data_IF_489472477146
#
_entry.id   IF_489472477146
#
_cell.length_a   1.000
_cell.length_b   1.000
_cell.length_c   1.000
_cell.angle_alpha   90.00
_cell.angle_beta   90.00
_cell.angle_gamma   90.00
#
_symmetry.space_group_name_H-M   'P 1'
#
loop_
_entity.id
_entity.type
_entity.pdbx_description
1 polymer ?
#
# COMPACT_ATOMS: atom_id res chain seq x y z
N UNK A 1 -44.24 -63.49 41.81
CA UNK A 1 -44.14 -62.90 39.83
C UNK A 1 -44.65 -61.83 39.92
N UNK A 2 -44.17 -60.78 40.38
CA UNK A 2 -44.69 -59.42 39.95
C UNK A 2 -44.82 -59.07 38.37
N UNK A 3 -44.93 -59.57 37.32
CA UNK A 3 -45.44 -59.13 36.09
C UNK A 3 -46.37 -57.57 35.91
N UNK A 4 -46.21 -56.62 36.06
CA UNK A 4 -46.81 -55.46 36.05
C UNK A 4 -46.61 -55.03 34.35
N UNK A 5 -47.94 -55.69 33.90
CA UNK A 5 -48.25 -55.57 32.50
C UNK A 5 -48.15 -54.05 32.35
N UNK A 6 -47.41 -53.51 31.06
CA UNK A 6 -47.32 -52.40 30.29
C UNK A 6 -48.96 -51.75 30.11
N UNK A 7 -49.37 -50.84 30.41
CA UNK A 7 -50.45 -50.30 30.52
C UNK A 7 -50.50 -49.88 28.60
N UNK A 8 -51.70 -49.63 28.30
CA UNK A 8 -51.68 -49.71 26.92
C UNK A 8 -51.26 -47.90 26.63
N UNK A 9 -52.08 -47.36 27.99
CA UNK A 9 -51.44 -45.92 27.65
C UNK A 9 -50.10 -45.54 27.52
N UNK A 10 -48.97 -46.14 28.65
CA UNK A 10 -47.87 -46.31 28.89
C UNK A 10 -47.23 -46.79 27.23
N UNK A 11 -47.94 -47.63 26.36
CA UNK A 11 -47.07 -47.75 24.83
C UNK A 11 -47.42 -47.12 23.78
N UNK A 12 -48.44 -46.27 23.92
CA UNK A 12 -49.07 -45.36 23.34
C UNK A 12 -47.80 -43.78 23.55
N UNK A 13 -47.83 -43.52 24.51
CA UNK A 13 -46.87 -42.68 25.26
C UNK A 13 -45.28 -42.60 24.78
N UNK A 14 -45.17 -44.27 24.56
CA UNK A 14 -43.52 -44.61 24.42
C UNK A 14 -43.53 -44.25 23.03
N UNK A 15 -44.64 -44.92 21.95
CA UNK A 15 -44.61 -44.76 20.61
C UNK A 15 -44.65 -43.40 19.97
N UNK A 16 -45.11 -42.54 20.68
CA UNK A 16 -45.30 -40.74 20.58
C UNK A 16 -44.10 -39.78 21.02
N UNK A 17 -43.37 -40.63 21.89
CA UNK A 17 -42.11 -39.96 22.00
C UNK A 17 -40.71 -40.33 21.53
N UNK A 18 -40.95 -41.96 20.55
CA UNK A 18 -40.15 -42.30 19.73
C UNK A 18 -40.51 -41.82 18.18
N UNK A 19 -41.44 -41.41 18.05
CA UNK A 19 -42.11 -40.74 16.63
C UNK A 19 -41.88 -39.26 16.85
N UNK A 20 -41.08 -38.64 17.77
CA UNK A 20 -41.23 -36.98 17.69
C UNK A 20 -39.77 -37.27 17.90
N UNK A 21 -38.74 -37.67 18.84
CA UNK A 21 -37.36 -38.13 18.47
C UNK A 21 -36.80 -38.55 17.08
N UNK A 22 -37.72 -39.30 16.57
CA UNK A 22 -37.30 -39.79 15.20
C UNK A 22 -37.01 -38.70 13.99
N UNK A 23 -38.14 -37.80 14.21
CA UNK A 23 -38.97 -36.36 13.54
C UNK A 23 -37.41 -35.59 14.02
N UNK A 24 -37.31 -34.80 15.01
CA UNK A 24 -36.39 -33.91 15.46
C UNK A 24 -34.68 -34.93 14.95
N UNK A 25 -34.66 -35.89 15.12
CA UNK A 25 -33.28 -36.75 14.46
C UNK A 25 -33.35 -36.16 12.87
N UNK A 26 -34.62 -36.35 12.41
CA UNK A 26 -34.65 -36.78 11.04
C UNK A 26 -34.71 -35.32 10.62
N UNK A 27 -35.33 -33.96 11.09
CA UNK A 27 -34.88 -33.16 11.03
C UNK A 27 -33.25 -32.38 10.86
N UNK A 28 -32.75 -32.81 12.25
CA UNK A 28 -31.35 -32.20 12.82
C UNK A 28 -29.96 -32.87 11.29
N UNK A 29 -30.61 -34.51 10.93
CA UNK A 29 -30.00 -34.66 10.33
C UNK A 29 -30.01 -34.11 8.79
N UNK A 30 -30.85 -33.75 8.18
CA UNK A 30 -31.67 -33.15 7.10
C UNK A 30 -30.83 -31.60 7.02
N UNK A 31 -31.21 -30.93 8.27
CA UNK A 31 -30.52 -29.57 8.23
C UNK A 31 -28.81 -29.72 8.24
N UNK A 32 -27.83 -30.57 9.16
CA UNK A 32 -26.88 -31.19 9.19
C UNK A 32 -26.31 -31.52 7.54
N UNK A 33 -26.83 -32.01 6.75
CA UNK A 33 -26.55 -32.54 5.26
C UNK A 33 -26.62 -31.42 4.59
N UNK A 34 -27.76 -30.54 4.49
CA UNK A 34 -27.96 -29.27 3.88
C UNK A 34 -27.14 -28.18 4.26
N UNK A 35 -26.23 -27.61 5.71
CA UNK A 35 -25.46 -27.12 5.71
C UNK A 35 -24.05 -27.53 5.23
N UNK A 36 -23.58 -28.91 4.89
CA UNK A 36 -22.60 -29.85 4.76
C UNK A 36 -22.45 -28.75 3.18
N UNK A 37 -23.32 -29.56 2.66
CA UNK A 37 -23.47 -29.21 0.56
C UNK A 37 -23.66 -27.99 0.63
N UNK A 38 -24.11 -26.61 1.29
CA UNK A 38 -24.15 -25.48 0.92
C UNK A 38 -22.35 -24.75 1.20
N UNK A 39 -22.02 -25.39 2.41
CA UNK A 39 -20.55 -24.77 2.92
C UNK A 39 -19.99 -25.43 1.66
N UNK A 40 -19.96 -26.69 1.74
CA UNK A 40 -18.71 -27.70 0.18
C UNK A 40 -18.78 -26.68 -0.90
N UNK A 41 -20.21 -25.90 -1.09
CA UNK A 41 -20.52 -25.35 -2.74
C UNK A 41 -20.03 -23.92 -2.88
N UNK A 42 -20.01 -22.93 -1.29
CA UNK A 42 -19.90 -22.01 -1.60
C UNK A 42 -17.90 -21.77 -1.29
N UNK A 43 -17.21 -23.12 -0.62
CA UNK A 43 -15.69 -22.79 -0.58
C UNK A 43 -15.31 -22.98 -2.49
N UNK A 44 -16.17 -23.94 -2.87
CA UNK A 44 -15.33 -24.12 -4.23
C UNK A 44 -15.98 -22.86 -5.48
N UNK A 45 -17.19 -22.51 -4.73
CA UNK A 45 -17.09 -20.85 -5.69
C UNK A 45 -15.75 -19.81 -5.17
N UNK A 46 -15.45 -20.04 -4.00
CA UNK A 46 -14.63 -19.18 -3.62
C UNK A 46 -13.29 -19.21 -4.00
N UNK A 47 -12.98 -20.67 -3.94
CA UNK A 47 -11.55 -21.38 -4.40
C UNK A 47 -11.55 -20.63 -5.90
N UNK A 48 -12.73 -20.78 -6.92
CA UNK A 48 -12.74 -20.76 -8.12
C UNK A 48 -12.72 -19.05 -8.38
N UNK A 49 -13.39 -18.49 -7.95
CA UNK A 49 -13.37 -17.12 -7.51
C UNK A 49 -11.72 -16.55 -7.08
N UNK A 50 -10.90 -17.07 -6.29
CA UNK A 50 -9.63 -16.85 -6.45
C UNK A 50 -8.75 -17.48 -7.17
N UNK A 51 -8.55 -18.73 -7.41
CA UNK A 51 -8.16 -18.95 -8.58
C UNK A 51 -7.64 -18.00 -9.80
N UNK A 52 -8.90 -17.27 -10.25
CA UNK A 52 -9.18 -16.72 -11.36
C UNK A 52 -8.50 -15.21 -11.12
N UNK A 53 -8.81 -14.69 -9.43
CA UNK A 53 -8.38 -13.88 -9.05
C UNK A 53 -6.62 -13.54 -8.89
N UNK A 54 -6.04 -14.43 -9.00
CA UNK A 54 -4.31 -14.91 -8.90
C UNK A 54 -3.85 -14.30 -10.41
N UNK A 55 -4.46 -15.52 -11.25
CA UNK A 55 -4.25 -15.07 -12.63
C UNK A 55 -4.70 -13.59 -13.61
N UNK A 56 -5.72 -13.26 -12.91
CA UNK A 56 -6.02 -11.74 -12.91
C UNK A 56 -5.21 -10.76 -12.87
N UNK A 57 -4.78 -11.05 -11.56
CA UNK A 57 -3.86 -9.82 -10.60
C UNK A 57 -2.27 -9.85 -11.37
N UNK A 58 -1.97 -11.41 -11.70
CA UNK A 58 -0.39 -11.44 -12.40
C UNK A 58 -0.66 -10.51 -13.92
N UNK A 59 -1.87 -11.04 -14.47
CA UNK A 59 -2.40 -10.35 -15.53
C UNK A 59 -1.63 -8.73 -16.00
N UNK A 60 -2.78 -8.35 -14.71
CA UNK A 60 -3.07 -6.55 -14.76
C UNK A 60 -1.69 -5.72 -14.00
N UNK A 61 -1.05 -7.00 -13.58
CA UNK A 61 0.30 -6.45 -12.41
C UNK A 61 1.54 -5.68 -13.99
N UNK A 62 1.45 -6.75 -15.02
CA UNK A 62 2.30 -6.75 -16.10
C UNK A 62 2.12 -5.36 -16.99
N UNK A 63 0.84 -4.87 -16.65
CA UNK A 63 0.39 -3.45 -17.49
C UNK A 63 2.11 -2.60 -16.85
N UNK A 64 2.31 -2.62 -16.17
CA UNK A 64 3.16 -1.85 -15.29
C UNK A 64 4.59 -1.67 -16.25
N UNK A 65 4.95 -3.32 -16.66
CA UNK A 65 6.22 -3.45 -17.88
C UNK A 65 6.21 -2.63 -19.00
N UNK A 66 7.35 -2.08 -19.24
CA UNK A 66 7.34 -1.11 -20.55
C UNK A 66 9.10 -1.53 -21.04
N UNK A 67 10.07 -2.04 -20.32
CA UNK A 67 11.10 -2.24 -20.18
C UNK A 67 11.70 -3.95 -19.75
N UNK A 68 12.93 -3.93 -20.65
CA UNK A 68 13.17 -5.55 -20.45
C UNK A 68 15.23 -5.42 -20.77
N UNK A 69 15.60 -6.19 -19.78
CA UNK A 69 17.24 -6.33 -20.24
C UNK A 69 17.33 -6.95 -21.21
N UNK A 70 18.41 -5.74 -22.36
CA UNK A 70 18.75 -6.25 -23.55
C UNK A 70 20.26 -7.61 -22.87
N UNK A 71 20.46 -8.22 -24.43
CA UNK A 71 21.21 -9.52 -24.24
C UNK A 71 22.26 -8.35 -24.92
N UNK A 72 23.61 -7.80 -24.37
CA UNK A 72 25.01 -7.17 -24.58
C UNK A 72 25.88 -8.36 -24.54
N UNK A 73 26.27 -8.64 -25.34
CA UNK A 73 27.58 -10.07 -25.30
C UNK A 73 28.93 -8.57 -25.51
N UNK A 74 29.21 -9.08 -24.01
CA UNK A 74 30.64 -8.64 -23.29
C UNK A 74 30.55 -7.30 -22.36
N UNK A 75 29.06 -6.47 -22.55
CA UNK A 75 29.00 -5.33 -21.37
C UNK A 75 29.32 -5.53 -20.02
N UNK A 76 29.70 -4.84 -19.12
CA UNK A 76 29.72 -5.02 -17.78
C UNK A 76 28.97 -4.45 -16.84
N UNK A 77 27.40 -3.85 -17.85
CA UNK A 77 26.48 -3.30 -17.25
C UNK A 77 25.23 -4.06 -17.66
N UNK A 78 24.28 -3.83 -17.30
CA UNK A 78 22.60 -4.21 -17.84
C UNK A 78 22.37 -3.07 -18.65
N UNK A 79 21.97 -3.35 -19.85
CA UNK A 79 21.55 -2.20 -20.36
C UNK A 79 19.82 -2.47 -20.48
N UNK A 80 19.35 -1.58 -20.55
CA UNK A 80 17.55 -1.80 -20.91
C UNK A 80 16.92 -1.50 -22.07
N UNK A 81 15.94 -1.83 -22.93
CA UNK A 81 15.26 -1.78 -23.46
C UNK A 81 13.62 -1.22 -23.25
N UNK A 82 13.26 -0.40 -23.45
CA UNK A 82 12.35 0.47 -23.84
C UNK A 82 11.37 -0.04 -25.00
N UNK A 83 10.49 -1.06 -24.62
CA UNK A 83 9.22 -1.46 -25.95
C UNK A 83 8.08 0.00 -26.11
N UNK A 84 8.31 0.47 -27.19
CA UNK A 84 7.18 2.02 -27.56
C UNK A 84 6.24 1.66 -28.21
N UNK A 85 6.52 1.14 -29.57
CA UNK A 85 5.58 0.74 -30.56
C UNK A 85 4.29 -0.28 -30.26
N UNK A 86 4.96 -1.60 -29.61
CA UNK A 86 3.57 -2.87 -29.73
C UNK A 86 2.91 -2.63 -28.40
N UNK A 87 3.81 -2.09 -27.15
CA UNK A 87 3.12 -2.35 -26.11
C UNK A 87 2.00 -0.95 -25.58
N UNK A 88 1.74 -0.15 -26.49
CA UNK A 88 0.30 0.89 -26.04
C UNK A 88 -0.51 0.58 -26.98
N UNK A 89 -1.75 0.91 -26.86
CA UNK A 89 -3.01 0.73 -27.68
C UNK A 89 -2.92 1.36 -28.87
N UNK A 90 -2.55 2.56 -29.07
CA UNK A 90 -2.47 3.36 -30.25
C UNK A 90 -1.57 4.62 -30.06
N UNK A 91 -0.56 4.65 -29.91
CA UNK A 91 0.64 5.64 -29.55
C UNK A 91 0.76 6.74 -30.49
N UNK A 92 0.24 6.46 -31.65
CA UNK A 92 0.98 7.50 -32.97
C UNK A 92 -0.49 7.79 -33.61
N UNK A 93 -1.57 7.77 -33.27
CA UNK A 93 -2.95 8.23 -33.68
C UNK A 93 -3.19 9.83 -33.60
N UNK A 94 -2.77 10.36 -34.31
CA UNK A 94 -3.14 12.09 -34.66
C UNK A 94 -4.04 12.68 -34.09
N UNK A 95 -5.44 11.52 -34.11
CA UNK A 95 -6.82 11.91 -34.34
C UNK A 95 -7.07 11.54 -32.26
N UNK A 96 -6.71 10.60 -31.88
CA UNK A 96 -7.04 9.56 -30.45
C UNK A 96 -5.52 9.03 -30.18
N UNK A 97 -4.45 9.47 -29.66
CA UNK A 97 -3.18 8.95 -29.31
C UNK A 97 -3.84 8.36 -27.57
N UNK A 98 -3.77 6.95 -27.53
CA UNK A 98 -3.73 6.39 -26.63
C UNK A 98 -2.74 5.35 -26.13
N UNK A 99 -2.07 6.31 -25.58
CA UNK A 99 -0.82 6.02 -24.42
C UNK A 99 -0.47 4.90 -23.65
N UNK A 100 -1.75 4.79 -23.28
CA UNK A 100 -2.12 3.54 -22.43
C UNK A 100 -1.85 1.91 -22.83
N UNK A 101 -1.39 0.96 -21.69
CA UNK A 101 -1.62 -0.42 -22.41
C UNK A 101 -3.09 -1.52 -21.80
N UNK A 102 -3.84 -0.67 -21.68
CA UNK A 102 -5.46 -1.53 -22.02
C UNK A 102 -6.89 -0.65 -21.97
N UNK A 103 -7.74 -1.31 -22.48
CA UNK A 103 -9.08 -1.23 -22.73
C UNK A 103 -10.35 -1.76 -22.01
N UNK A 104 -10.69 -1.23 -21.34
CA UNK A 104 -12.39 -1.52 -20.26
C UNK A 104 -13.06 -1.23 -21.82
N UNK A 105 -14.35 -2.25 -21.87
CA UNK A 105 -15.74 -2.06 -22.07
C UNK A 105 -16.52 -1.97 -21.13
N UNK A 106 -17.48 -0.95 -20.63
CA UNK A 106 -18.64 -1.08 -19.62
C UNK A 106 -19.55 -2.04 -20.48
N UNK A 107 -20.21 -2.63 -19.39
CA UNK A 107 -21.36 -3.37 -20.27
C UNK A 107 -21.20 -4.34 -20.85
N UNK A 108 -20.73 -4.94 -21.34
CA UNK A 108 -20.10 -5.74 -22.83
C UNK A 108 -21.35 -6.67 -22.87
N UNK A 109 -21.78 -7.37 -24.30
CA UNK A 109 -22.73 -7.29 -24.91
C UNK A 109 -23.90 -7.02 -24.58
N UNK A 110 -24.24 -5.77 -23.81
CA UNK A 110 -25.33 -4.87 -23.62
C UNK A 110 -25.53 -5.78 -22.03
N UNK A 111 -24.87 -6.66 -21.31
CA UNK A 111 -25.33 -7.08 -20.41
C UNK A 111 -24.69 -6.45 -19.04
N UNK A 112 -25.90 -5.59 -18.39
CA UNK A 112 -25.20 -4.61 -17.33
C UNK A 112 -24.33 -5.49 -15.74
N UNK A 113 -23.72 -5.38 -15.74
CA UNK A 113 -22.46 -5.26 -14.99
C UNK A 113 -21.54 -6.29 -15.09
N UNK A 114 -21.48 -6.50 -16.38
CA UNK A 114 -20.34 -7.53 -17.07
C UNK A 114 -19.26 -6.72 -18.13
N UNK A 115 -18.09 -6.40 -17.46
CA UNK A 115 -17.03 -5.16 -18.23
C UNK A 115 -16.58 -6.13 -18.64
N UNK A 116 -15.66 -5.74 -19.72
CA UNK A 116 -14.71 -6.54 -20.66
C UNK A 116 -13.13 -5.42 -20.68
N UNK A 117 -12.51 -6.47 -20.13
CA UNK A 117 -10.95 -6.04 -20.03
C UNK A 117 -9.97 -6.19 -21.69
N UNK A 118 -9.39 -5.83 -21.91
CA UNK A 118 -8.66 -5.78 -23.09
C UNK A 118 -7.02 -5.23 -22.61
N UNK A 119 -5.91 -6.03 -22.27
CA UNK A 119 -4.58 -5.33 -21.82
C UNK A 119 -3.46 -6.00 -22.92
N UNK A 120 -2.29 -4.74 -23.12
CA UNK A 120 -1.14 -5.18 -23.52
C UNK A 120 -0.41 -5.72 -22.44
N UNK A 121 0.35 -6.09 -22.73
CA UNK A 121 1.87 -6.87 -21.52
C UNK A 121 2.89 -7.41 -21.90
N UNK A 122 4.16 -7.11 -21.78
CA UNK A 122 5.27 -7.79 -22.04
C UNK A 122 5.79 -9.27 -21.42
N UNK A 123 5.83 -9.93 -22.03
CA UNK A 123 6.49 -11.32 -21.69
C UNK A 123 7.56 -11.43 -21.05
N UNK A 124 8.52 -11.51 -20.35
CA UNK A 124 10.14 -12.13 -19.84
C UNK A 124 10.62 -13.28 -20.48
N UNK A 125 11.60 -13.53 -20.51
CA UNK A 125 12.16 -14.95 -20.55
C UNK A 125 12.80 -14.90 -19.00
N UNK A 126 13.27 -16.41 -18.50
CA UNK A 126 13.67 -16.53 -17.35
C UNK A 126 15.12 -15.59 -16.73
N UNK A 127 15.79 -15.25 -17.77
CA UNK A 127 16.77 -14.18 -17.68
C UNK A 127 16.71 -12.24 -17.40
N UNK A 128 14.94 -12.02 -17.64
CA UNK A 128 14.58 -10.86 -17.74
C UNK A 128 14.59 -10.33 -19.05
N UNK A 129 15.13 -10.96 -20.34
CA UNK A 129 15.25 -10.57 -21.60
C UNK A 129 13.23 -10.62 -21.78
N UNK A 130 13.80 -9.78 -23.44
CA UNK A 130 12.31 -9.88 -24.20
C UNK A 130 12.09 -10.66 -24.49
N UNK A 131 10.88 -11.74 -24.31
CA UNK A 131 10.21 -12.49 -24.39
C UNK A 131 9.59 -12.34 -25.96
N UNK A 132 8.18 -11.31 -25.85
CA UNK A 132 6.99 -10.99 -26.66
C UNK A 132 5.90 -10.08 -25.55
N UNK A 133 5.06 -9.26 -26.76
CA UNK A 133 4.39 -8.84 -26.57
C UNK A 133 3.18 -9.28 -26.38
N UNK A 134 1.68 -9.21 -25.73
CA UNK A 134 0.88 -10.49 -25.35
C UNK A 134 -0.40 -9.18 -25.69
N UNK A 135 -1.18 -9.54 -26.22
CA UNK A 135 -2.70 -9.00 -25.76
C UNK A 135 -3.88 -9.91 -25.55
N UNK A 136 -4.01 -9.33 -23.90
CA UNK A 136 -4.89 -10.36 -23.39
C UNK A 136 -6.32 -9.64 -23.29
N UNK A 137 -7.35 -10.14 -23.19
CA UNK A 137 -8.64 -10.42 -23.39
C UNK A 137 -9.48 -11.03 -22.27
N UNK A 138 -10.14 -10.32 -21.10
CA UNK A 138 -11.06 -10.63 -20.07
C UNK A 138 -12.42 -10.44 -20.38
N UNK A 139 -13.55 -11.16 -20.87
CA UNK A 139 -14.87 -10.98 -20.91
C UNK A 139 -15.84 -12.16 -20.38
N UNK A 140 -17.04 -11.81 -20.47
CA UNK A 140 -17.78 -12.60 -19.78
C UNK A 140 -18.76 -12.87 -21.24
N UNK A 141 -19.34 -14.47 -21.26
CA UNK A 141 -19.73 -14.43 -22.63
C UNK A 141 -20.90 -15.65 -22.10
N UNK A 142 -21.91 -15.78 -22.37
CA UNK A 142 -23.03 -16.32 -21.76
C UNK A 142 -23.01 -17.08 -20.22
N UNK A 143 -22.31 -16.32 -19.73
CA UNK A 143 -22.59 -16.66 -18.14
C UNK A 143 -20.91 -17.13 -17.84
N UNK A 144 -20.32 -17.30 -18.85
CA UNK A 144 -18.81 -17.78 -18.44
C UNK A 144 -17.68 -16.56 -18.93
N UNK A 145 -17.30 -16.47 -17.81
CA UNK A 145 -16.19 -15.35 -17.76
C UNK A 145 -14.54 -16.22 -18.83
N UNK A 146 -14.01 -15.97 -19.52
CA UNK A 146 -13.15 -16.03 -20.93
C UNK A 146 -11.90 -15.68 -20.49
N UNK A 147 -10.95 -15.77 -20.72
CA UNK A 147 -9.47 -15.09 -20.86
C UNK A 147 -9.00 -15.23 -21.95
N UNK A 148 -9.15 -14.82 -23.25
CA UNK A 148 -8.08 -14.55 -24.50
C UNK A 148 -6.60 -14.03 -24.03
N UNK A 149 -5.88 -14.88 -25.44
CA UNK A 149 -4.35 -14.79 -25.42
C UNK A 149 -3.83 -14.79 -26.70
N UNK A 150 -3.17 -13.86 -27.23
CA UNK A 150 -2.96 -13.77 -28.47
C UNK A 150 -1.27 -13.00 -28.41
N UNK A 151 -0.29 -13.53 -28.72
CA UNK A 151 0.84 -12.50 -29.22
C UNK A 151 1.12 -11.89 -30.56
N UNK A 152 1.26 -10.28 -29.77
CA UNK A 152 1.44 -9.60 -31.11
C UNK A 152 2.74 -9.35 -31.71
N UNK A 153 3.83 -9.33 -30.90
CA UNK A 153 5.31 -9.01 -31.34
C UNK A 153 6.10 -10.29 -30.28
N UNK A 154 7.69 -9.97 -31.22
CA UNK A 154 8.50 -11.04 -30.53
C UNK A 154 7.94 -12.98 -30.57
N UNK A 155 8.65 -13.49 -29.73
CA UNK A 155 8.20 -15.38 -29.80
C UNK A 155 7.35 -15.47 -29.33
N UNK A 156 6.47 -16.50 -30.52
CA UNK A 156 4.99 -16.84 -29.87
C UNK A 156 5.44 -17.58 -28.97
N UNK A 157 4.29 -18.29 -27.88
CA UNK A 157 4.09 -19.52 -27.39
C UNK A 157 2.34 -19.84 -28.22
N UNK A 158 2.79 -21.36 -28.54
CA UNK A 158 1.80 -21.57 -29.46
C UNK A 158 1.06 -22.34 -28.26
N UNK A 159 0.96 -22.58 -27.27
CA UNK A 159 0.68 -23.82 -26.16
C UNK A 159 -0.37 -22.66 -25.77
N UNK A 160 -0.58 -21.38 -25.44
CA UNK A 160 -0.59 -20.44 -24.48
C UNK A 160 -1.45 -19.22 -25.10
N UNK A 161 -0.58 -18.71 -25.82
CA UNK A 161 -0.42 -17.49 -26.54
C UNK A 161 -0.30 -17.30 -28.35
N UNK A 162 -0.90 -18.10 -28.88
CA UNK A 162 -0.52 -18.09 -30.30
C UNK A 162 -0.46 -16.59 -30.60
N UNK A 163 0.00 -16.54 -31.98
CA UNK A 163 0.36 -15.44 -32.92
C UNK A 163 -0.74 -15.17 -34.08
N UNK A 164 -1.51 -16.32 -34.80
CA UNK A 164 -2.13 -16.43 -35.84
C UNK A 164 -4.21 -16.01 -35.48
N UNK A 165 -4.43 -16.86 -34.21
CA UNK A 165 -5.67 -16.39 -33.41
C UNK A 165 -5.76 -16.35 -31.99
N UNK A 166 -6.33 -15.63 -31.47
CA UNK A 166 -6.43 -15.64 -29.86
C UNK A 166 -7.15 -16.98 -29.46
N UNK A 167 -6.19 -17.36 -28.66
CA UNK A 167 -6.87 -18.72 -27.50
C UNK A 167 -7.31 -18.33 -26.20
N UNK A 168 -8.34 -18.60 -26.49
CA UNK A 168 -9.57 -18.13 -25.59
C UNK A 168 -9.89 -19.76 -24.50
N UNK A 169 -9.59 -19.46 -23.07
CA UNK A 169 -9.66 -20.33 -22.29
C UNK A 169 -10.95 -19.72 -21.28
N UNK A 170 -11.73 -20.89 -20.48
CA UNK A 170 -12.83 -20.44 -19.85
C UNK A 170 -12.31 -21.19 -18.54
N UNK A 171 -12.61 -19.57 -17.79
CA UNK A 171 -12.01 -19.79 -16.66
C UNK A 171 -13.10 -19.54 -15.28
N UNK A 172 -13.71 -19.25 -15.29
CA UNK A 172 -15.52 -19.74 -14.34
C UNK A 172 -16.16 -20.09 -15.10
N UNK A 173 -17.12 -20.29 -14.98
CA UNK A 173 -18.72 -20.74 -15.24
C UNK A 173 -19.78 -20.01 -14.12
N UNK A 174 -20.94 -19.51 -15.00
CA UNK A 174 -22.24 -18.97 -14.21
C UNK A 174 -21.14 -17.79 -12.95
N UNK A 175 -21.07 -16.59 -13.76
CA UNK A 175 -20.73 -15.09 -13.33
C UNK A 175 -21.91 -15.12 -13.46
N UNK A 176 -22.39 -14.41 -11.99
CA UNK A 176 -23.11 -13.15 -12.10
C UNK A 176 -22.86 -11.44 -12.51
N UNK A 177 -21.75 -11.32 -12.07
CA UNK A 177 -20.79 -9.98 -12.03
C UNK A 177 -19.46 -9.92 -12.07
N UNK A 178 -19.21 -9.49 -13.34
CA UNK A 178 -17.56 -8.95 -13.73
C UNK A 178 -17.21 -7.87 -13.45
N UNK A 179 -16.52 -6.99 -12.75
CA UNK A 179 -16.55 -5.22 -13.02
C UNK A 179 -15.11 -4.95 -12.68
N UNK A 180 -14.65 -3.70 -14.09
CA UNK A 180 -13.27 -3.54 -13.31
C UNK A 180 -13.41 -2.19 -14.00
N UNK A 181 -12.33 -1.30 -12.77
CA UNK A 181 -13.36 -0.27 -12.01
C UNK A 181 -11.49 0.77 -11.84
N UNK A 182 -11.35 1.36 -12.93
CA UNK A 182 -10.14 2.15 -13.13
C UNK A 182 -9.70 3.12 -11.93
N UNK A 183 -9.29 3.60 -11.21
CA UNK A 183 -8.23 4.19 -10.09
C UNK A 183 -7.66 5.25 -10.84
N UNK A 184 -7.58 6.52 -10.54
CA UNK A 184 -6.20 7.46 -10.66
C UNK A 184 -5.69 7.36 -9.05
N UNK A 185 -4.54 8.16 -9.07
CA UNK A 185 -4.24 8.43 -7.22
C UNK A 185 -4.89 9.74 -7.05
N UNK A 186 -5.12 9.93 -5.52
CA UNK A 186 -6.06 10.47 -5.39
C UNK A 186 -5.40 11.63 -4.65
N UNK A 187 -4.02 11.32 -4.81
CA UNK A 187 -3.18 12.71 -4.34
C UNK A 187 -2.60 13.01 -5.84
N UNK A 188 -2.79 14.25 -6.71
CA UNK A 188 -2.10 14.71 -7.42
C UNK A 188 -0.45 14.76 -6.92
N UNK A 189 0.40 14.49 -7.76
CA UNK A 189 2.34 14.48 -7.00
C UNK A 189 2.37 16.15 -6.26
N UNK A 190 1.29 16.49 -6.96
CA UNK A 190 1.36 18.38 -6.26
C UNK A 190 1.12 18.13 -4.59
N UNK A 191 0.48 17.54 -4.04
CA UNK A 191 -0.37 17.32 -2.77
C UNK A 191 0.22 16.16 -1.85
N UNK A 192 1.29 15.20 -2.72
CA UNK A 192 1.20 14.13 -1.64
C UNK A 192 2.33 14.43 -0.90
N UNK A 193 3.38 15.56 -0.93
CA UNK A 193 4.25 15.89 -0.10
C UNK A 193 3.50 17.04 1.04
N UNK A 194 3.55 16.20 2.06
CA UNK A 194 3.17 17.75 3.35
C UNK A 194 4.04 18.53 3.82
N UNK A 195 5.42 17.78 4.38
CA UNK A 195 6.40 18.53 4.73
C UNK A 195 7.38 18.56 4.10
N UNK A 196 8.30 19.38 3.91
CA UNK A 196 8.63 20.21 4.65
C UNK A 196 7.01 21.94 4.17
N UNK A 197 7.18 21.33 2.86
CA UNK A 197 6.20 22.17 1.95
C UNK A 197 5.34 20.80 1.12
N UNK A 198 4.27 21.88 0.33
CA UNK A 198 3.42 20.82 -0.98
C UNK A 198 4.68 21.13 -2.12
N UNK A 199 5.36 21.73 -2.07
CA UNK A 199 6.25 22.58 -2.96
C UNK A 199 7.41 21.36 -2.93
N UNK A 200 7.67 20.86 -4.24
CA UNK A 200 8.86 19.79 -4.81
C UNK A 200 10.02 20.99 -4.57
N UNK A 201 9.94 21.81 -5.39
CA UNK A 201 11.41 23.00 -4.98
C UNK A 201 11.46 23.46 -3.72
N UNK A 202 10.80 23.65 -2.72
CA UNK A 202 11.21 23.63 -1.22
C UNK A 202 11.58 22.25 -0.75
N UNK A 203 12.33 22.55 -0.35
CA UNK A 203 13.39 21.27 0.61
C UNK A 203 14.01 21.90 2.30
N UNK A 204 13.83 22.83 1.96
CA UNK A 204 14.08 23.47 3.53
C UNK A 204 13.14 23.37 4.42
N UNK A 205 13.77 23.14 5.44
CA UNK A 205 13.23 23.15 7.57
C UNK A 205 13.86 23.65 7.98
N UNK A 206 13.33 23.79 9.11
CA UNK A 206 13.49 24.43 10.74
C UNK A 206 13.40 23.66 11.82
N UNK A 207 14.44 23.05 12.24
CA UNK A 207 14.13 22.41 14.09
C UNK A 207 13.82 23.62 15.15
N UNK A 208 12.66 23.75 15.88
CA UNK A 208 12.55 24.46 16.37
C UNK A 208 12.57 23.68 18.38
N UNK A 209 13.21 23.83 19.23
CA UNK A 209 13.62 23.33 20.24
C UNK A 209 12.49 23.52 21.42
N UNK A 210 11.94 22.70 21.74
CA UNK A 210 11.39 22.64 23.61
C UNK A 210 11.73 23.02 24.34
N UNK A 211 11.81 23.57 24.99
CA UNK A 211 12.42 24.20 26.31
C UNK A 211 11.73 24.87 27.51
N UNK A 212 11.76 24.63 28.72
CA UNK A 212 11.37 25.76 29.64
C UNK A 212 9.99 24.27 30.47
N UNK A 213 9.56 23.35 29.98
CA UNK A 213 8.97 22.02 30.77
C UNK A 213 9.57 21.41 31.41
N UNK A 214 9.70 21.18 32.32
CA UNK A 214 9.92 20.12 33.31
C UNK A 214 10.38 19.16 32.50
N UNK A 215 11.65 18.54 32.73
CA UNK A 215 12.21 17.57 32.30
C UNK A 215 12.64 18.13 30.80
N UNK A 216 12.62 18.75 29.80
CA UNK A 216 12.95 19.24 28.62
C UNK A 216 14.32 20.51 28.55
N UNK A 217 15.21 20.25 28.02
CA UNK A 217 16.21 21.13 28.59
C UNK A 217 16.98 21.73 26.64
N UNK A 218 17.31 23.16 26.73
CA UNK A 218 17.38 23.49 25.53
C UNK A 218 18.65 22.78 24.87
N UNK A 219 18.26 22.83 23.53
CA UNK A 219 19.71 22.18 22.43
C UNK A 219 19.51 22.95 21.78
N UNK A 220 21.16 23.22 21.04
CA UNK A 220 21.04 24.26 19.89
C UNK A 220 20.43 23.53 18.66
N UNK A 221 20.11 24.22 17.40
CA UNK A 221 20.02 24.16 16.10
C UNK A 221 20.85 25.20 15.16
N UNK A 222 21.53 24.57 13.75
CA UNK A 222 22.31 25.31 13.75
C UNK A 222 22.03 25.17 12.06
N UNK A 223 21.79 25.87 11.13
CA UNK A 223 21.40 26.87 11.32
C UNK A 223 20.15 27.40 12.02
N UNK A 224 20.35 28.39 12.78
CA UNK A 224 18.88 28.36 13.54
C UNK A 224 17.24 28.93 13.03
N UNK A 225 18.11 29.28 11.70
CA UNK A 225 16.90 29.78 10.58
C UNK A 225 16.27 28.76 10.18
N UNK A 226 16.62 27.71 9.22
CA UNK A 226 16.31 26.39 8.91
C UNK A 226 17.15 26.57 7.82
N UNK A 227 17.71 25.80 7.00
CA UNK A 227 18.04 25.06 6.40
C UNK A 227 17.67 23.48 5.30
N UNK A 228 18.12 22.97 4.44
CA UNK A 228 18.10 22.20 3.85
C UNK A 228 18.75 20.43 4.50
N UNK A 229 19.94 21.08 5.58
CA UNK A 229 20.21 20.58 6.63
C UNK A 229 20.46 21.01 7.68
N UNK A 230 19.76 20.62 9.21
CA UNK A 230 19.50 21.07 10.31
C UNK A 230 20.88 20.54 11.41
N UNK A 231 21.67 21.05 11.71
CA UNK A 231 22.62 20.05 12.86
C UNK A 231 21.94 20.39 14.09
N UNK A 232 22.26 19.46 14.92
CA UNK A 232 21.49 19.88 16.62
C UNK A 232 22.60 19.19 17.44
N UNK A 233 22.99 20.07 18.43
CA UNK A 233 24.16 20.05 19.54
C UNK A 233 23.21 20.65 20.80
N UNK A 234 24.00 20.10 21.73
CA UNK A 234 24.42 20.52 23.49
C UNK A 234 22.84 19.90 24.02
N UNK A 235 23.06 18.32 23.60
CA UNK A 235 22.24 17.30 24.44
C UNK A 235 22.19 17.47 25.81
N UNK A 236 20.76 17.24 26.62
CA UNK A 236 21.28 16.59 28.12
C UNK A 236 21.88 15.44 28.03
N UNK A 237 22.51 15.02 29.48
CA UNK A 237 23.23 13.93 29.29
C UNK A 237 22.57 13.44 30.83
N UNK A 238 21.46 12.06 31.14
CA UNK A 238 21.38 11.68 31.56
C UNK A 238 22.38 10.47 32.46
N UNK A 239 23.44 11.20 32.51
CA UNK A 239 24.89 10.48 33.12
C UNK A 239 25.29 11.25 34.10
N UNK A 240 25.78 10.44 35.07
CA UNK A 240 26.57 10.48 36.55
C UNK A 240 27.82 10.59 36.28
N UNK A 241 28.92 11.49 35.92
CA UNK A 241 29.88 11.62 35.24
C UNK A 241 31.02 11.15 36.94
N UNK A 242 30.81 11.74 37.71
CA UNK A 242 31.21 11.11 39.43
C UNK A 242 30.70 9.97 40.22
N UNK A 243 29.98 9.20 39.74
CA UNK A 243 29.34 8.12 39.89
C UNK A 243 29.59 7.22 38.87
N UNK A 244 29.83 7.46 38.02
CA UNK A 244 30.07 7.05 36.56
C UNK A 244 29.07 6.09 36.26
N UNK A 245 27.51 6.42 36.20
CA UNK A 245 26.55 5.67 36.55
C UNK A 245 25.01 6.25 35.41
N UNK A 246 24.43 5.51 34.64
CA UNK A 246 23.50 6.49 34.36
C UNK A 246 22.45 6.53 35.19
N UNK A 247 21.51 7.93 35.31
CA UNK A 247 20.88 8.14 36.48
C UNK A 247 19.30 7.60 35.74
N UNK A 248 18.76 6.87 35.95
CA UNK A 248 17.62 5.99 35.72
C UNK A 248 16.15 6.98 36.15
N UNK A 249 16.60 7.63 37.00
CA UNK A 249 15.25 8.61 37.51
C UNK A 249 15.26 10.12 36.86
N UNK A 250 16.32 10.00 35.94
CA UNK A 250 16.49 11.49 35.23
C UNK A 250 15.88 11.01 33.60
N UNK A 251 15.01 12.41 33.57
CA UNK A 251 13.87 12.38 33.07
C UNK A 251 14.76 13.40 31.81
N UNK A 252 15.77 14.02 31.69
CA UNK A 252 16.16 14.81 31.21
C UNK A 252 16.27 14.45 29.38
N UNK A 253 15.24 15.76 28.01
CA UNK A 253 15.45 15.27 27.21
C UNK A 253 15.48 16.16 26.25
N UNK A 254 15.76 15.87 25.32
CA UNK A 254 15.81 16.96 23.77
C UNK A 254 14.42 16.96 23.12
N UNK A 255 13.73 17.71 23.10
CA UNK A 255 12.57 17.41 21.95
C UNK A 255 13.01 18.92 20.77
N UNK A 256 12.78 18.70 19.86
CA UNK A 256 12.44 19.63 18.30
C UNK A 256 11.43 19.27 17.61
N UNK A 257 11.04 20.31 17.15
CA UNK A 257 9.64 20.00 16.64
C UNK A 257 9.97 20.86 15.04
N UNK A 258 9.27 20.17 14.07
CA UNK A 258 9.88 21.05 12.43
C UNK A 258 8.73 22.12 12.36
N UNK A 259 9.09 22.97 11.47
CA UNK A 259 8.88 24.26 11.04
C UNK A 259 9.67 24.57 9.55
N UNK A 260 8.42 25.42 8.75
CA UNK A 260 9.20 25.91 7.61
C UNK A 260 9.61 26.93 7.94
N UNK A 261 10.73 26.79 6.82
CA UNK A 261 11.91 27.78 7.17
C UNK A 261 11.45 29.06 7.14
N UNK A 262 11.58 30.17 7.63
CA UNK A 262 11.93 31.85 7.61
C UNK A 262 10.55 32.27 8.92
N UNK A 263 10.32 31.83 9.46
CA UNK A 263 9.46 32.05 10.79
C UNK A 263 10.19 32.41 12.20
N UNK A 264 10.59 33.42 12.60
CA UNK A 264 11.41 33.71 13.39
C UNK A 264 11.37 33.88 14.80
N UNK A 265 9.82 34.52 14.94
CA UNK A 265 9.13 34.97 16.07
C UNK A 265 7.91 33.90 16.62
N UNK A 266 8.12 33.65 18.15
CA UNK A 266 7.45 32.44 18.73
C UNK A 266 7.45 31.03 19.49
N UNK A 267 6.60 30.68 20.25
CA UNK A 267 6.89 29.13 20.68
C UNK A 267 7.19 27.75 20.08
N UNK A 268 7.70 27.00 20.50
CA UNK A 268 6.94 25.79 19.23
C UNK A 268 5.88 25.40 18.84
N UNK A 269 4.64 26.21 20.07
CA UNK A 269 3.50 25.62 19.41
C UNK A 269 2.98 26.41 18.56
N UNK A 270 3.34 27.56 18.38
CA UNK A 270 3.19 28.51 17.17
C UNK A 270 3.76 28.41 16.23
N UNK A 271 4.77 27.82 16.18
CA UNK A 271 5.73 27.62 14.95
C UNK A 271 5.99 26.59 14.15
N UNK A 272 5.59 25.45 14.68
CA UNK A 272 5.38 23.92 14.23
C UNK A 272 4.28 24.05 13.33
N UNK A 273 5.00 23.36 12.03
CA UNK A 273 3.82 22.34 11.11
C UNK A 273 3.22 22.14 11.26
N UNK A 274 1.55 21.98 11.60
CA UNK A 274 0.36 22.01 12.62
C UNK A 274 -0.10 20.73 11.10
N UNK A 275 -0.10 19.33 10.89
CA UNK A 275 -0.73 18.62 9.91
C UNK A 275 -1.82 17.82 10.33
N UNK A 276 -2.71 17.54 9.39
CA UNK A 276 -3.68 16.32 10.10
C UNK A 276 -3.71 14.86 9.18
N UNK A 277 -3.74 13.85 10.55
CA UNK A 277 -3.34 12.57 9.63
C UNK A 277 -5.00 11.79 9.30
N UNK A 278 -5.11 11.39 8.55
CA UNK A 278 -6.56 10.74 7.87
C UNK A 278 -6.59 9.54 7.78
N UNK A 279 -7.62 8.80 8.90
CA UNK A 279 -7.95 7.25 8.93
C UNK A 279 -7.76 6.59 7.48
N UNK A 280 -7.00 5.37 7.54
CA UNK A 280 -6.49 4.50 6.92
C UNK A 280 -5.45 5.23 5.89
N UNK A 281 -5.36 6.64 5.72
CA UNK A 281 -4.31 6.53 4.83
C UNK A 281 -3.00 6.22 4.76
N UNK A 282 -2.16 5.62 4.28
CA UNK A 282 -0.75 5.68 4.24
C UNK A 282 -0.07 6.82 4.04
N UNK A 283 0.92 6.93 4.98
CA UNK A 283 2.09 7.81 5.03
C UNK A 283 3.38 7.41 5.20
N UNK A 284 4.15 8.33 4.83
CA UNK A 284 6.07 8.09 5.02
C UNK A 284 6.51 8.71 5.71
N UNK A 285 7.40 9.54 6.54
CA UNK A 285 8.42 9.77 6.90
C UNK A 285 9.58 9.66 6.63
N UNK A 286 10.23 10.16 5.90
CA UNK A 286 11.52 9.98 5.39
C UNK A 286 12.37 11.41 5.60
N UNK A 287 14.15 10.40 6.32
CA UNK A 287 14.88 11.81 6.41
C UNK A 287 16.44 11.21 6.14
N UNK A 288 17.47 11.71 5.96
CA UNK A 288 18.45 11.73 6.05
C UNK A 288 19.72 11.98 7.45
N UNK A 289 20.00 11.09 7.85
CA UNK A 289 20.94 11.74 9.31
C UNK A 289 22.83 10.86 8.46
N UNK A 290 23.34 11.81 7.95
CA UNK A 290 24.58 11.57 7.81
C UNK A 290 25.45 11.33 8.50
N UNK A 291 26.87 10.77 8.12
CA UNK A 291 27.58 9.82 9.01
C UNK A 291 28.48 11.45 9.89
N UNK A 292 29.01 11.55 10.92
CA UNK A 292 29.34 12.44 11.75
C UNK A 292 30.49 11.80 12.37
N UNK A 293 31.76 12.23 12.02
CA UNK A 293 32.84 11.86 12.62
C UNK A 293 33.37 12.47 13.92
N UNK A 294 32.30 12.50 15.14
CA UNK A 294 32.34 13.33 16.59
C UNK A 294 31.43 12.10 17.99
N UNK A 295 30.95 12.68 18.71
CA UNK A 295 30.71 11.78 19.88
C UNK A 295 29.47 11.18 20.25
N UNK A 296 28.54 11.45 18.90
CA UNK A 296 27.43 11.07 18.37
C UNK A 296 27.64 9.51 17.87
N UNK A 297 28.46 9.37 17.21
CA UNK A 297 29.13 7.81 17.07
C UNK A 297 28.72 6.71 18.53
N UNK A 298 29.16 7.27 19.81
CA UNK A 298 29.18 6.34 20.87
C UNK A 298 27.63 6.38 21.42
N UNK A 299 26.67 6.48 20.90
CA UNK A 299 25.34 6.39 20.92
C UNK A 299 24.97 4.78 21.01
N UNK A 300 24.34 4.50 22.13
CA UNK A 300 24.06 2.69 22.09
C UNK A 300 22.51 2.51 22.65
N UNK A 301 22.63 1.57 21.57
CA UNK A 301 21.21 1.36 20.90
C UNK A 301 20.64 0.74 22.50
N UNK A 302 19.54 0.90 22.74
CA UNK A 302 18.87 0.73 23.73
C UNK A 302 19.05 1.26 25.14
N UNK A 303 19.99 2.15 25.31
CA UNK A 303 20.64 2.55 26.78
C UNK A 303 20.04 4.11 26.12
N UNK A 304 20.84 4.61 25.07
CA UNK A 304 20.30 5.82 24.40
C UNK A 304 18.83 5.95 23.71
N UNK A 305 17.99 7.06 23.57
CA UNK A 305 16.95 7.40 22.56
C UNK A 305 16.91 7.81 21.74
N UNK A 306 16.66 7.79 20.70
CA UNK A 306 16.40 8.54 19.42
C UNK A 306 15.11 8.05 18.97
N UNK A 307 13.86 9.24 18.68
CA UNK A 307 13.09 9.21 18.07
C UNK A 307 12.20 10.13 17.09
N UNK A 308 11.44 9.57 16.61
CA UNK A 308 10.67 10.64 15.81
C UNK A 308 9.41 10.16 15.43
N UNK A 309 8.41 11.20 15.94
CA UNK A 309 6.85 10.99 15.80
C UNK A 309 6.06 12.44 16.28
N UNK A 310 4.85 12.27 16.67
CA UNK A 310 3.74 13.45 16.35
C UNK A 310 3.37 13.33 17.65
N UNK A 311 3.31 15.05 18.28
CA UNK A 311 2.70 15.67 19.24
C UNK A 311 1.29 16.30 18.96
N UNK A 312 0.77 16.62 19.71
CA UNK A 312 -0.57 17.37 19.78
C UNK A 312 0.12 18.82 20.50
N UNK A 313 -0.55 19.78 19.24
CA UNK A 313 0.15 21.16 19.25
C UNK A 313 -0.31 21.48 21.05
N UNK A 314 -1.70 21.13 21.21
CA UNK A 314 -2.34 22.23 22.57
C UNK A 314 -1.77 21.57 23.91
N UNK A 315 -0.81 19.90 24.00
CA UNK A 315 -0.26 19.38 25.32
C UNK A 315 0.78 18.72 24.97
N UNK A 316 1.14 18.54 23.92
CA UNK A 316 2.25 17.95 23.85
C UNK A 316 2.48 16.66 23.67
N UNK A 317 1.31 15.80 23.94
CA UNK A 317 0.93 14.68 24.11
C UNK A 317 1.15 13.96 23.19
N UNK A 318 1.78 12.47 22.83
CA UNK A 318 1.79 11.63 21.87
C UNK A 318 0.63 10.86 21.37
N UNK A 319 0.02 10.88 20.28
CA UNK A 319 -1.52 10.44 19.90
C UNK A 319 -1.27 8.66 20.11
N UNK A 320 -2.20 8.28 21.05
CA UNK A 320 -2.32 7.18 21.50
C UNK A 320 -2.16 5.75 20.55
N UNK A 321 -2.48 5.96 19.14
CA UNK A 321 -2.52 5.34 18.21
C UNK A 321 -1.36 4.90 17.80
N UNK A 322 -0.22 6.19 17.77
CA UNK A 322 0.43 6.17 16.46
C UNK A 322 2.24 6.02 17.95
N UNK A 323 3.26 5.00 17.61
CA UNK A 323 4.30 5.02 18.14
C UNK A 323 5.02 6.22 17.79
N UNK A 324 5.71 6.09 18.56
CA UNK A 324 7.22 7.48 17.86
C UNK A 324 8.22 6.02 17.61
N UNK A 325 8.77 6.19 16.53
CA UNK A 325 9.68 5.50 15.48
C UNK A 325 11.16 5.74 15.77
N UNK A 326 12.18 4.48 16.57
CA UNK A 326 13.21 4.70 16.88
C UNK A 326 14.20 4.79 15.75
N UNK A 327 14.94 5.29 15.79
CA UNK A 327 16.14 5.55 14.38
C UNK A 327 17.45 5.71 15.41
N UNK A 328 18.68 5.42 14.95
CA UNK A 328 20.13 5.23 14.98
C UNK A 328 20.97 6.30 14.00
N UNK A 329 21.71 6.51 14.82
CA UNK A 329 23.10 6.92 14.27
C UNK A 329 23.55 6.46 13.20
N UNK A 330 24.58 6.36 12.05
CA UNK A 330 25.27 5.41 10.97
C UNK A 330 26.04 5.20 12.26
N UNK A 331 27.15 4.02 12.41
CA UNK A 331 28.16 3.97 12.98
C UNK A 331 29.52 3.58 11.89
N UNK A 332 29.17 3.79 10.91
CA UNK A 332 29.90 3.32 9.81
C UNK A 332 30.36 5.11 8.36
N UNK A 333 31.15 5.16 8.10
CA UNK A 333 31.39 5.49 6.69
C UNK A 333 30.81 4.88 5.61
N UNK A 334 30.59 5.46 4.67
CA UNK A 334 29.63 4.83 3.32
C UNK A 334 28.46 4.02 3.61
N UNK A 335 27.93 3.48 4.97
CA UNK A 335 26.75 3.44 5.10
C UNK A 335 25.21 3.94 4.56
N UNK A 336 25.27 2.93 3.30
CA UNK A 336 23.94 4.03 2.54
C UNK A 336 23.03 5.29 3.07
N UNK A 337 23.79 5.99 2.93
CA UNK A 337 23.59 7.42 2.81
C UNK A 337 22.53 7.99 3.86
N UNK A 338 22.61 7.50 5.15
CA UNK A 338 21.72 7.57 6.08
C UNK A 338 20.74 7.59 6.23
N UNK A 339 20.07 7.22 5.13
CA UNK A 339 18.41 7.12 4.83
C UNK A 339 18.05 6.50 5.79
N UNK A 340 16.50 7.37 6.67
CA UNK A 340 15.73 6.48 7.54
C UNK A 340 14.28 6.82 6.37
N UNK A 341 13.43 5.68 6.80
CA UNK A 341 12.21 6.12 5.83
C UNK A 341 11.06 4.99 6.86
N UNK A 342 10.36 5.35 7.03
CA UNK A 342 8.84 4.92 8.00
C UNK A 342 7.58 4.97 7.21
N UNK A 343 6.92 3.53 7.02
CA UNK A 343 5.06 4.07 6.78
C UNK A 343 4.68 3.73 7.93
N UNK A 344 3.79 4.27 8.09
CA UNK A 344 2.46 4.31 9.08
C UNK A 344 1.13 4.61 8.21
N UNK A 345 0.38 4.01 8.79
CA UNK A 345 -1.67 4.30 8.98
C UNK A 345 -1.96 4.85 10.22
N UNK A 346 -3.39 5.50 10.10
CA UNK A 346 -3.54 5.71 11.44
C UNK A 346 -5.14 5.38 11.52
N UNK A 347 -5.44 4.54 12.67
CA UNK A 347 -6.79 4.21 12.66
C UNK A 347 -8.20 5.38 12.73
N UNK A 348 -7.70 6.32 13.26
CA UNK A 348 -9.12 7.37 13.62
C UNK A 348 -7.87 8.74 13.16
N UNK A 349 -8.69 9.18 12.50
CA UNK A 349 -7.98 10.68 12.14
C UNK A 349 -7.64 11.46 13.22
N UNK A 350 -6.15 12.05 12.90
CA UNK A 350 -5.75 12.65 13.78
C UNK A 350 -5.35 14.12 13.44
N UNK A 351 -5.69 14.99 14.09
CA UNK A 351 -6.13 16.56 13.69
C UNK A 351 -4.80 17.57 14.51
N UNK A 352 -4.21 18.45 14.11
CA UNK A 352 -3.47 19.29 14.41
C UNK A 352 -2.18 18.71 15.45
N UNK A 353 -1.29 18.06 14.87
CA UNK A 353 -0.35 17.49 14.86
C UNK A 353 0.80 17.84 14.45
N UNK A 354 2.01 18.30 15.06
CA UNK A 354 3.28 18.51 14.45
C UNK A 354 4.38 16.86 14.74
N UNK A 355 5.11 17.23 13.94
CA UNK A 355 6.33 16.81 14.08
C UNK A 355 7.47 17.08 14.92
N UNK A 356 8.07 16.17 15.73
CA UNK A 356 8.95 16.23 16.65
C UNK A 356 9.69 15.08 16.96
N UNK A 357 11.05 15.48 17.05
CA UNK A 357 12.14 14.41 17.20
C UNK A 357 12.57 14.58 18.63
N UNK A 358 12.50 13.48 19.44
CA UNK A 358 13.42 13.48 20.74
C UNK A 358 14.59 12.53 20.72
N UNK A 359 14.95 13.43 22.17
CA UNK A 359 16.70 12.54 22.38
C UNK A 359 16.49 12.26 23.55
N UNK A 360 17.24 11.44 24.09
CA UNK A 360 17.50 11.53 25.28
C UNK A 360 18.89 10.31 25.82
N UNK A 361 19.85 11.44 26.06
CA UNK A 361 21.06 10.44 26.23
C UNK A 361 21.42 9.75 27.42
N UNK A 362 22.05 8.76 27.43
CA UNK A 362 22.47 7.66 29.53
C UNK A 362 23.31 7.73 28.60
N UNK A 363 24.16 7.34 27.63
CA UNK A 363 25.67 7.31 28.06
C UNK A 363 26.59 8.50 27.87
N UNK A 364 27.97 8.32 28.38
CA UNK A 364 28.61 9.33 28.91
C UNK A 364 28.90 10.58 27.96
N UNK A 365 29.34 10.22 26.63
CA UNK A 365 29.87 10.67 26.02
C UNK A 365 28.49 11.33 24.31
N UNK A 366 27.70 10.38 24.72
CA UNK A 366 27.40 10.60 23.32
C UNK A 366 26.36 12.41 23.45
N UNK A 367 26.22 13.08 24.72
CA UNK A 367 25.76 13.56 24.37
C UNK A 367 25.99 14.78 24.31
N UNK A 368 27.51 14.91 24.13
CA UNK A 368 28.23 15.88 23.18
C UNK A 368 28.21 15.81 21.71
N UNK A 369 28.15 14.91 21.32
CA UNK A 369 27.48 14.82 19.64
C UNK A 369 26.96 16.15 19.05
N UNK A 370 27.41 15.82 17.68
CA UNK A 370 26.11 16.62 16.63
C UNK A 370 25.10 15.55 15.94
N UNK A 371 23.80 15.74 15.46
CA UNK A 371 23.17 15.24 14.96
C UNK A 371 22.89 16.06 13.46
N UNK A 372 22.81 15.58 12.14
CA UNK A 372 22.69 16.50 11.32
C UNK A 372 21.33 15.54 11.05
N UNK A 373 20.36 16.41 10.57
CA UNK A 373 19.13 15.64 9.70
C UNK A 373 18.98 16.66 8.60
N UNK A 374 19.21 16.08 7.16
CA UNK A 374 18.78 16.67 6.61
C UNK A 374 17.48 15.84 5.15
N UNK A 375 17.32 16.41 4.75
CA UNK A 375 15.95 15.91 2.99
C UNK A 375 14.82 15.53 4.45
N UNK A 376 14.29 16.32 5.54
CA UNK A 376 12.80 15.82 6.39
C UNK A 376 11.94 15.62 5.37
N UNK A 377 10.93 14.92 4.66
CA UNK A 377 9.99 15.01 4.29
C UNK A 377 8.54 14.27 5.06
N UNK A 378 7.56 14.50 4.66
CA UNK A 378 6.22 13.76 5.29
C UNK A 378 5.67 13.62 4.28
N UNK A 379 5.12 12.77 3.38
CA UNK A 379 4.24 12.40 2.49
C UNK A 379 2.80 11.71 2.62
N UNK A 380 2.10 11.35 1.66
CA UNK A 380 1.34 10.41 1.40
C UNK A 380 1.80 9.57 0.44
N UNK A 381 1.66 8.23 0.72
CA UNK A 381 2.05 7.11 -0.04
C UNK A 381 1.11 6.91 -1.04
N UNK A 382 1.48 7.51 -2.35
CA UNK A 382 0.91 7.25 -3.49
C UNK A 382 -0.09 5.73 -4.29
N UNK A 383 1.46 4.90 -3.98
CA UNK A 383 0.04 3.18 -3.72
C UNK A 383 -0.69 2.94 -3.28
N UNK A 384 -1.24 3.57 -2.39
CA UNK A 384 -1.90 3.15 -1.06
C UNK A 384 -2.95 4.09 -1.12
N UNK A 385 -3.26 5.25 -1.79
CA UNK A 385 -4.55 6.11 -2.13
C UNK A 385 -4.93 6.27 -3.21
N UNK A 386 -6.30 4.81 -4.03
CA UNK A 386 -6.79 5.11 -4.97
C UNK A 386 -8.32 5.89 -5.01
N UNK A 387 -8.55 6.49 -6.07
CA UNK A 387 -9.62 7.31 -6.11
C UNK A 387 -10.41 6.25 -6.99
N UNK A 388 -11.42 5.18 -6.79
CA UNK A 388 -12.59 4.39 -7.81
C UNK A 388 -13.72 5.62 -8.27
N UNK A 389 -13.38 5.93 -9.41
CA UNK A 389 -14.34 6.62 -9.91
C UNK A 389 -15.34 5.81 -10.89
N UNK A 390 -16.66 5.75 -10.10
CA UNK A 390 -18.20 4.66 -10.73
C UNK A 390 -18.53 5.65 -12.01
N UNK A 391 -18.41 6.99 -11.98
CA UNK A 391 -18.68 8.20 -12.66
C UNK A 391 -18.08 8.44 -13.80
N UNK A 392 -16.65 7.66 -14.02
CA UNK A 392 -15.67 7.69 -15.52
C UNK A 392 -16.71 7.03 -16.45
N UNK A 393 -17.80 7.00 -17.15
CA UNK A 393 -17.72 6.98 -18.24
C UNK A 393 -16.92 6.80 -19.48
N UNK A 394 -16.36 4.95 -19.33
CA UNK A 394 -15.39 4.41 -20.00
C UNK A 394 -16.27 4.67 -21.57
N UNK A 395 -16.51 5.41 -21.98
CA UNK A 395 -16.61 5.68 -23.50
C UNK A 395 -15.82 5.92 -24.50
N UNK A 396 -15.33 4.96 -25.20
CA UNK A 396 -13.89 5.22 -25.96
C UNK A 396 -14.33 6.23 -27.14
N UNK A 397 -15.47 6.87 -27.28
CA UNK A 397 -15.88 8.41 -27.63
C UNK A 397 -15.43 9.75 -27.12
N UNK A 398 -14.96 9.23 -26.05
CA UNK A 398 -13.95 10.87 -24.84
C UNK A 398 -13.07 11.21 -25.37
N UNK A 399 -12.36 11.51 -26.13
CA UNK A 399 -10.51 12.11 -26.39
C UNK A 399 -10.06 12.57 -24.91
N UNK A 400 -10.63 13.51 -24.01
CA UNK A 400 -10.29 13.72 -22.76
C UNK A 400 -10.30 12.26 -21.69
N UNK A 401 -11.31 11.42 -21.53
CA UNK A 401 -10.74 10.20 -21.23
C UNK A 401 -9.46 9.32 -22.15
N UNK A 402 -9.97 9.31 -22.85
CA UNK A 402 -8.22 8.34 -23.74
C UNK A 402 -6.91 8.86 -23.09
N UNK A 403 -6.92 10.59 -23.09
CA UNK A 403 -5.74 10.55 -22.96
C UNK A 403 -5.13 11.05 -21.23
N UNK A 404 -6.48 10.50 -20.74
CA UNK A 404 -6.14 10.21 -19.15
C UNK A 404 -5.82 9.16 -18.83
N UNK A 405 -6.17 7.87 -19.79
CA UNK A 405 -5.36 6.45 -19.11
C UNK A 405 -4.66 6.07 -19.11
N UNK A 406 -3.60 6.68 -19.55
CA UNK A 406 -1.56 6.57 -18.86
C UNK A 406 -1.59 7.20 -17.35
N UNK A 407 -2.79 7.95 -16.56
CA UNK A 407 -2.44 8.29 -15.37
C UNK A 407 -3.57 7.56 -14.30
N UNK A 408 -3.91 6.09 -14.94
CA UNK A 408 -4.50 5.19 -14.36
C UNK A 408 -3.17 4.67 -13.41
N UNK A 409 -3.12 4.30 -12.00
CA UNK A 409 -2.44 3.54 -11.17
C UNK A 409 -2.90 2.35 -10.45
N UNK A 410 -4.20 2.21 -11.01
CA UNK A 410 -4.82 0.57 -10.17
C UNK A 410 -5.95 0.68 -11.35
N UNK A 411 -6.16 -0.63 -10.76
CA UNK A 411 -7.42 -1.50 -11.15
C UNK A 411 -7.99 -2.08 -9.86
N UNK A 412 -9.57 -2.01 -9.77
CA UNK A 412 -10.35 -2.73 -8.82
C UNK A 412 -11.08 -3.28 -9.47
N UNK A 413 -11.37 -4.67 -9.59
CA UNK A 413 -11.78 -5.52 -10.09
C UNK A 413 -12.42 -6.28 -9.08
N UNK A 414 -13.67 -6.23 -9.73
CA UNK A 414 -14.79 -7.08 -8.27
C UNK A 414 -15.67 -8.56 -9.30
N UNK A 415 -15.48 -9.63 -9.06
CA UNK A 415 -16.03 -11.23 -9.69
C UNK A 415 -17.17 -11.61 -8.52
N UNK A 416 -18.07 -11.73 -9.18
CA UNK A 416 -19.09 -13.02 -8.18
C UNK A 416 -19.43 -14.49 -9.17
N UNK A 417 -19.07 -15.18 -8.54
CA UNK A 417 -19.50 -16.69 -9.00
C UNK A 417 -20.59 -17.29 -8.60
N UNK A 418 -21.75 -17.97 -8.94
CA UNK A 418 -22.70 -18.54 -8.28
C UNK A 418 -22.63 -20.06 -8.83
N UNK A 419 -22.62 -20.79 -7.83
CA UNK A 419 -22.55 -22.72 -8.20
C UNK A 419 -23.63 -23.34 -6.85
N UNK A 420 -24.66 -23.39 -7.74
CA UNK A 420 -25.46 -24.23 -7.23
C UNK A 420 -26.57 -23.68 -5.91
N UNK A 421 -26.69 -22.47 -6.37
CA UNK A 421 -27.22 -20.90 -5.74
C UNK A 421 -26.69 -20.51 -4.59
N UNK A 422 -25.24 -20.85 -4.30
CA UNK A 422 -24.32 -20.23 -3.30
C UNK A 422 -23.33 -19.29 -3.95
N UNK A 423 -22.92 -18.19 -3.38
CA UNK A 423 -22.15 -17.27 -4.39
C UNK A 423 -20.78 -16.97 -3.87
N UNK A 424 -19.85 -17.05 -4.39
CA UNK A 424 -18.48 -16.80 -4.27
C UNK A 424 -18.20 -15.31 -4.65
N UNK A 425 -17.61 -14.50 -3.77
CA UNK A 425 -17.24 -13.44 -4.43
C UNK A 425 -15.79 -13.47 -4.21
N UNK A 426 -14.61 -12.05 -4.79
CA UNK A 426 -13.63 -11.74 -4.99
C UNK A 426 -13.56 -10.31 -5.21
N UNK A 427 -13.40 -9.21 -4.67
CA UNK A 427 -12.73 -7.93 -4.65
C UNK A 427 -11.37 -7.73 -4.87
N UNK A 428 -10.36 -7.05 -5.82
CA UNK A 428 -8.97 -7.00 -5.49
C UNK A 428 -8.77 -5.34 -6.30
N UNK A 429 -7.73 -5.10 -5.51
CA UNK A 429 -7.21 -4.03 -6.35
C UNK A 429 -5.70 -4.49 -6.97
N UNK A 430 -5.33 -4.57 -7.82
CA UNK A 430 -4.27 -4.46 -8.36
C UNK A 430 -3.27 -3.21 -8.80
N UNK A 431 -2.04 -2.56 -8.26
CA UNK A 431 -1.29 -1.16 -8.85
C UNK A 431 -0.70 -1.67 -9.91
N UNK A 432 -0.72 -0.37 -10.55
CA UNK A 432 0.00 -0.44 -11.79
C UNK A 432 0.79 0.72 -11.90
N UNK A 433 2.27 0.38 -11.56
CA UNK A 433 3.36 1.28 -11.36
C UNK A 433 3.35 2.08 -12.47
N UNK A 434 3.26 1.65 -13.89
CA UNK A 434 3.37 2.54 -14.86
C UNK A 434 2.76 2.22 -16.32
N UNK A 435 1.97 3.25 -16.67
CA UNK A 435 0.70 3.18 -17.43
C UNK A 435 1.10 4.19 -19.18
N UNK A 436 2.23 4.94 -18.95
CA UNK A 436 2.43 5.99 -19.91
C UNK A 436 3.59 5.76 -20.34
N UNK A 437 4.00 6.58 -21.53
CA UNK A 437 5.88 6.50 -21.90
C UNK A 437 6.60 7.66 -21.26
N UNK A 438 6.16 8.54 -20.01
CA UNK A 438 6.70 9.66 -19.29
C UNK A 438 6.95 9.11 -18.05
N UNK A 439 6.34 7.88 -17.61
CA UNK A 439 6.74 7.85 -16.23
C UNK A 439 7.96 7.19 -15.70
#
# INVERSE_FOLDING_TARGET
MNKRGFTLMELVVYMAMIGIVVLVAGEAFSNSTRFRVRSQNMLKAAQLAENVGVLFKDDVSQLGAKSSKELSLGATADTFFVERENIYIHPDDATRPDSSSFVIVKDFDGVAGNDSLGLLRMRYREDGTFGAVEKIGWYVNNGVLKRSCQTISGVEDPENCPLDEPLTVEMAENVELFTVLPAKPQADLANSRILPSSDTSEKAFRLIPRFGDDNFAYLQTTPSSGGTSVGLSGFASNYDFEMQKPINDGKNANQVFLATANSTSGNWKSLCKKISLESGVEYEISFSMPYSEDASRMFCPGRDHMSVGFRYVNDASRPAELNDFLFYPPTLEGAAEGLRSMRFSVKDSIRDVCLAFTFASYSPVAATGTVFLSEVQLRKVESANYQFDESININESDAQYVRNKQNVKALRWHLVVNQNGETGQVTSVVPIPSNGPRD
#
